data_IF_558840137551
#
_entry.id   IF_558840137551
#
_cell.length_a   1.000
_cell.length_b   1.000
_cell.length_c   1.000
_cell.angle_alpha   90.00
_cell.angle_beta   90.00
_cell.angle_gamma   90.00
#
_symmetry.space_group_name_H-M   'P 1'
#
loop_
_entity.id
_entity.type
_entity.pdbx_description
1 polymer ?
#
# COMPACT_ATOMS: atom_id res chain seq x y z
N UNK A 1 6.09 14.69 17.43
CA UNK A 1 6.45 14.51 16.03
C UNK A 1 6.97 15.59 15.40
N UNK A 2 8.49 15.49 15.04
CA UNK A 2 9.20 16.59 14.00
C UNK A 2 8.91 16.17 12.37
N UNK A 3 8.94 17.22 11.93
CA UNK A 3 8.45 17.17 10.39
C UNK A 3 9.66 16.25 9.77
N UNK A 4 11.20 16.26 10.63
CA UNK A 4 11.99 14.96 10.10
C UNK A 4 11.47 13.71 10.36
N UNK A 5 10.94 13.40 11.61
CA UNK A 5 10.50 12.15 12.02
C UNK A 5 9.66 11.67 11.18
N UNK A 6 8.08 12.22 10.70
CA UNK A 6 7.57 12.03 10.12
C UNK A 6 7.68 11.88 8.49
N UNK A 7 8.76 12.22 8.03
CA UNK A 7 9.22 12.16 6.55
C UNK A 7 10.14 11.08 6.19
N UNK A 8 10.91 10.53 7.86
CA UNK A 8 11.48 9.34 7.95
C UNK A 8 10.32 8.29 7.88
N UNK A 9 9.69 8.16 8.90
CA UNK A 9 7.97 7.23 8.64
C UNK A 9 7.33 6.89 7.82
N UNK A 10 6.54 7.86 7.00
CA UNK A 10 6.03 8.43 6.54
C UNK A 10 5.39 7.33 5.21
N UNK A 11 6.92 7.10 4.26
CA UNK A 11 7.24 6.22 3.16
C UNK A 11 6.60 5.26 3.75
N UNK A 12 7.58 4.40 4.58
CA UNK A 12 7.40 3.32 5.19
C UNK A 12 5.90 2.48 5.60
N UNK A 13 5.15 3.99 5.71
CA UNK A 13 3.80 3.29 5.59
C UNK A 13 3.12 3.46 4.47
N UNK A 14 3.19 4.03 3.53
CA UNK A 14 2.98 4.09 2.27
C UNK A 14 3.37 3.07 1.68
N UNK A 15 4.71 2.18 1.48
CA UNK A 15 5.16 1.62 1.27
C UNK A 15 4.42 0.23 1.70
N UNK A 16 4.16 -0.25 3.18
CA UNK A 16 3.75 -1.04 3.95
C UNK A 16 2.14 -1.38 2.92
N UNK A 17 1.02 -0.13 2.92
CA UNK A 17 -0.06 0.12 2.61
C UNK A 17 -0.15 -0.20 0.86
N UNK A 18 0.82 -0.07 0.12
CA UNK A 18 0.74 -0.37 -1.16
C UNK A 18 1.08 -1.54 -1.83
N UNK A 19 1.77 -2.06 -0.07
CA UNK A 19 2.37 -3.42 -0.49
C UNK A 19 1.46 -4.48 -0.22
N UNK A 20 0.62 -4.11 0.50
CA UNK A 20 -0.65 -5.21 1.22
C UNK A 20 -1.79 -5.26 0.66
N UNK A 21 -2.35 -3.77 -0.39
CA UNK A 21 -3.03 -4.03 -1.25
C UNK A 21 -3.14 -4.56 -2.55
N UNK A 22 -1.67 -4.31 -3.39
CA UNK A 22 -1.33 -5.01 -4.08
C UNK A 22 -1.07 -6.38 -4.43
N UNK A 23 -0.46 -7.23 -2.83
CA UNK A 23 -0.84 -8.62 -2.85
C UNK A 23 -1.97 -9.46 -2.64
N UNK A 24 -3.14 -8.06 -2.03
CA UNK A 24 -4.70 -8.36 -1.77
C UNK A 24 -5.21 -8.47 -3.35
N UNK A 25 -5.23 -7.43 -3.91
CA UNK A 25 -5.92 -7.31 -5.06
C UNK A 25 -4.96 -7.88 -6.96
N UNK A 26 -3.98 -8.91 -6.37
CA UNK A 26 -3.56 -9.60 -7.34
C UNK A 26 -3.73 -10.69 -6.73
N UNK A 27 -4.02 -11.52 -5.52
CA UNK A 27 -3.91 -12.50 -5.01
C UNK A 27 -5.28 -13.39 -5.65
N UNK A 28 -5.16 -14.36 -6.71
CA UNK A 28 -7.03 -15.02 -6.85
C UNK A 28 -7.32 -15.52 -5.67
N UNK A 29 -6.71 -16.44 -4.58
CA UNK A 29 -7.47 -16.65 -3.47
C UNK A 29 -7.94 -15.42 -2.61
N UNK A 30 -7.40 -14.91 -2.14
CA UNK A 30 -8.07 -13.66 -1.29
C UNK A 30 -9.19 -12.86 -1.82
N UNK A 31 -9.09 -12.80 -3.24
CA UNK A 31 -10.36 -11.95 -4.41
C UNK A 31 -11.54 -12.95 -4.27
N UNK A 32 -11.49 -14.20 -4.41
CA UNK A 32 -11.95 -15.20 -4.36
C UNK A 32 -12.68 -15.58 -3.03
N UNK A 33 -12.17 -15.18 -2.12
CA UNK A 33 -12.60 -14.95 -0.28
C UNK A 33 -13.41 -13.54 -0.28
N UNK A 34 -12.73 -12.31 -0.95
CA UNK A 34 -13.34 -10.76 -0.68
C UNK A 34 -14.27 -11.17 -1.43
N UNK A 35 -14.89 -11.79 -2.68
CA UNK A 35 -16.08 -11.68 -3.05
C UNK A 35 -17.37 -12.79 -2.53
N UNK A 36 -16.18 -13.75 -1.90
CA UNK A 36 -18.11 -14.61 -0.76
C UNK A 36 -18.13 -13.74 0.49
N UNK A 37 -16.91 -12.91 1.08
CA UNK A 37 -17.54 -12.67 1.86
C UNK A 37 -17.74 -10.85 1.99
N UNK A 38 -17.45 -10.61 1.65
CA UNK A 38 -17.84 -8.97 1.66
C UNK A 38 -18.70 -8.51 0.74
N UNK A 39 -19.30 -7.02 1.12
CA UNK A 39 -20.90 -6.66 0.31
C UNK A 39 -20.14 -6.40 -0.80
N UNK A 40 -21.22 -6.11 -2.24
CA UNK A 40 -20.73 -5.80 -3.17
C UNK A 40 -20.18 -4.28 -3.49
N UNK A 41 -20.63 -3.53 -2.02
CA UNK A 41 -20.02 -1.60 -2.47
C UNK A 41 -18.63 -1.42 -1.45
N UNK A 42 -18.15 -2.30 -1.08
CA UNK A 42 -17.16 -2.54 -0.54
C UNK A 42 -16.01 -3.32 -1.07
N UNK A 43 -16.62 -4.55 -1.27
CA UNK A 43 -15.49 -5.10 -2.79
C UNK A 43 -15.03 -4.27 -3.68
N UNK A 44 -16.80 -3.29 -4.64
CA UNK A 44 -15.91 -2.40 -5.63
C UNK A 44 -15.21 -1.36 -5.08
N UNK A 45 -15.22 -0.62 -3.80
CA UNK A 45 -14.24 -0.08 -3.27
C UNK A 45 -13.22 -0.70 -3.39
N UNK A 46 -12.39 -1.93 -2.40
CA UNK A 46 -11.55 -2.30 -2.57
C UNK A 46 -10.96 -2.36 -3.75
N UNK A 47 -11.44 -2.68 -5.07
CA UNK A 47 -11.44 -3.05 -6.41
C UNK A 47 -10.47 -1.69 -6.73
N UNK A 48 -11.14 -0.45 -5.97
CA UNK A 48 -10.84 0.73 -6.90
C UNK A 48 -9.35 1.52 -6.18
N UNK A 49 -8.95 0.50 -5.49
CA UNK A 49 -7.83 0.74 -4.79
C UNK A 49 -6.55 0.21 -5.61
N UNK A 50 -7.08 -0.54 -6.89
CA UNK A 50 -5.30 -1.38 -7.70
C UNK A 50 -4.81 0.02 -8.09
N UNK A 51 -5.28 0.93 -8.49
CA UNK A 51 -3.97 2.12 -8.85
C UNK A 51 -3.40 2.62 -8.20
N UNK A 52 -4.25 2.76 -6.97
CA UNK A 52 -3.69 3.17 -5.94
C UNK A 52 -2.61 2.71 -5.00
N UNK A 53 -2.56 1.49 -4.84
CA UNK A 53 -1.89 0.35 -3.88
C UNK A 53 -0.74 0.56 -5.11
N UNK A 54 -0.31 0.28 -6.29
CA UNK A 54 0.42 -0.16 -7.23
C UNK A 54 1.04 1.83 -6.88
N UNK A 55 0.36 2.85 -6.63
CA UNK A 55 1.41 4.00 -7.02
C UNK A 55 1.86 4.16 -5.35
N UNK A 56 1.26 3.67 -4.26
CA UNK A 56 2.00 3.79 -3.23
C UNK A 56 3.15 2.56 -2.92
N UNK A 57 3.07 1.30 -3.48
CA UNK A 57 3.95 0.76 -3.50
C UNK A 57 5.57 1.22 -4.23
N UNK A 58 4.91 1.84 -5.42
CA UNK A 58 6.46 2.11 -5.88
C UNK A 58 7.06 3.47 -4.86
N UNK A 59 6.13 4.68 -5.15
CA UNK A 59 6.31 5.62 -4.54
C UNK A 59 7.05 5.29 -2.72
N UNK A 60 6.41 4.94 -2.16
CA UNK A 60 6.33 4.16 -0.81
C UNK A 60 8.09 3.76 -0.78
N UNK A 61 8.29 2.41 -1.96
CA UNK A 61 9.51 1.73 -1.59
C UNK A 61 10.84 2.51 -2.32
N UNK A 62 10.95 3.92 -3.17
CA UNK A 62 11.76 4.74 -3.60
C UNK A 62 12.16 5.63 -2.84
N UNK A 63 10.66 6.31 -2.07
CA UNK A 63 11.01 7.25 -1.09
C UNK A 63 11.58 6.64 0.35
N UNK A 64 11.57 5.46 0.68
CA UNK A 64 11.80 4.56 1.70
C UNK A 64 13.49 4.13 1.34
N UNK A 65 13.56 4.19 0.55
CA UNK A 65 15.16 3.61 0.19
C UNK A 65 16.00 4.80 0.06
N UNK A 66 15.36 6.15 -0.47
CA UNK A 66 15.77 7.38 -1.02
C UNK A 66 16.38 7.56 1.01
N UNK A 67 15.61 7.73 1.63
CA UNK A 67 15.91 8.02 3.08
C UNK A 67 16.63 7.59 3.85
N UNK A 68 16.86 5.78 3.56
CA UNK A 68 17.87 4.97 3.90
C UNK A 68 19.14 5.26 3.50
N UNK A 69 18.90 5.74 2.67
CA UNK A 69 20.36 6.04 1.71
C UNK A 69 20.91 7.49 2.41
N UNK A 70 19.94 8.68 2.19
CA UNK A 70 20.44 9.65 3.03
C UNK A 70 20.93 9.34 4.25
N UNK A 71 20.39 8.57 5.28
CA UNK A 71 20.09 8.67 6.56
C UNK A 71 22.23 7.43 7.00
N UNK A 72 22.14 6.93 6.39
CA UNK A 72 23.28 5.93 6.26
C UNK A 72 24.64 6.30 5.89
#
# INVERSE_FOLDING_TARGET
>A
MSYQELDLIFPFIVFIYGSLMTLILHSETLMKLAEKKLPPTLLFQFKTHRLMGSICLFVGFFWSLQNLLLTL
#
